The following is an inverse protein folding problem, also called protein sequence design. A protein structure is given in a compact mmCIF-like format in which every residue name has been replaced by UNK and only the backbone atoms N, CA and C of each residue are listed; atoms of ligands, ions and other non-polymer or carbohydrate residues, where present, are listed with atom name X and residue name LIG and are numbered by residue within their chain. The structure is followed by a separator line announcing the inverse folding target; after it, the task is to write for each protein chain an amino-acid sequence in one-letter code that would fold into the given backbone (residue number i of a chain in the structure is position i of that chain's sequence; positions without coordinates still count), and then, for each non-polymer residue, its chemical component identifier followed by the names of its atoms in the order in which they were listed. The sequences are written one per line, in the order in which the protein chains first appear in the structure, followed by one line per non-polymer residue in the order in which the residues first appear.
data_IF_998092134488
#
_entry.id   IF_998092134488
#
_cell.length_a   1.000
_cell.length_b   1.000
_cell.length_c   1.000
_cell.angle_alpha   90.00
_cell.angle_beta   90.00
_cell.angle_gamma   90.00
#
_symmetry.space_group_name_H-M   'P 1'
#
loop_
_entity.id
_entity.type
_entity.pdbx_description
1 polymer ?
#
# COMPACT_ATOMS: atom_id res chain seq x y z
N UNK A 1 -55.79 30.60 -49.10
CA UNK A 1 -55.45 28.77 -48.41
C UNK A 1 -54.23 28.79 -48.55
N UNK A 2 -53.49 29.00 -47.58
CA UNK A 2 -53.14 28.25 -46.51
C UNK A 2 -51.90 27.55 -46.95
N UNK A 3 -50.56 27.23 -47.01
CA UNK A 3 -50.00 26.88 -45.34
C UNK A 3 -48.50 27.38 -46.02
N UNK A 4 -47.93 28.43 -45.24
CA UNK A 4 -46.51 28.57 -44.90
C UNK A 4 -45.94 27.34 -44.55
N UNK A 5 -44.72 26.82 -44.86
CA UNK A 5 -44.13 25.54 -44.81
C UNK A 5 -43.29 26.00 -43.34
N UNK A 6 -43.02 25.58 -41.89
CA UNK A 6 -42.42 26.05 -41.16
C UNK A 6 -41.15 25.15 -41.08
N UNK A 7 -40.09 25.88 -40.44
CA UNK A 7 -39.20 25.05 -39.64
C UNK A 7 -38.29 23.47 -39.29
N UNK A 8 -37.06 23.79 -39.26
CA UNK A 8 -36.09 22.85 -38.71
C UNK A 8 -35.77 21.37 -38.53
N UNK A 9 -34.83 21.30 -38.81
CA UNK A 9 -33.66 20.72 -37.37
C UNK A 9 -32.31 20.74 -38.41
N UNK A 10 -31.12 21.11 -38.45
CA UNK A 10 -29.96 21.20 -38.15
C UNK A 10 -29.44 20.01 -36.84
N UNK A 11 -29.69 18.98 -37.51
CA UNK A 11 -28.83 17.66 -36.45
C UNK A 11 -26.99 18.27 -36.44
N UNK A 12 -26.55 19.09 -35.68
CA UNK A 12 -25.43 18.71 -35.34
C UNK A 12 -25.43 17.48 -34.58
N UNK A 13 -24.61 16.51 -34.95
CA UNK A 13 -24.29 15.12 -34.37
C UNK A 13 -22.97 15.90 -33.57
N UNK A 14 -23.33 16.58 -32.44
CA UNK A 14 -21.73 16.76 -31.13
C UNK A 14 -22.02 15.04 -30.93
N UNK A 15 -20.60 14.74 -31.42
CA UNK A 15 -20.19 14.17 -30.74
C UNK A 15 -19.49 14.27 -29.40
N UNK A 16 -20.28 13.51 -28.37
CA UNK A 16 -19.97 13.96 -26.78
C UNK A 16 -18.65 12.70 -26.55
N UNK A 17 -17.69 13.29 -26.73
CA UNK A 17 -16.83 12.62 -26.19
C UNK A 17 -17.08 13.09 -24.53
N UNK A 18 -17.41 11.80 -24.09
CA UNK A 18 -17.50 11.37 -22.98
C UNK A 18 -16.00 11.40 -22.60
N UNK A 19 -15.26 12.94 -22.47
CA UNK A 19 -14.03 12.44 -21.16
C UNK A 19 -14.51 11.84 -20.18
N UNK A 20 -14.54 10.62 -20.13
CA UNK A 20 -14.51 9.46 -18.92
C UNK A 20 -12.55 10.32 -18.33
N UNK A 21 -12.99 11.20 -17.97
CA UNK A 21 -11.75 11.16 -16.81
C UNK A 21 -11.36 9.97 -15.72
N UNK A 22 -11.20 8.89 -16.99
CA UNK A 22 -10.20 7.97 -16.24
C UNK A 22 -8.78 9.06 -15.97
N UNK A 23 -8.96 9.88 -15.15
CA UNK A 23 -7.70 9.85 -14.22
C UNK A 23 -6.97 8.59 -13.66
N UNK A 24 -6.80 8.05 -14.77
CA UNK A 24 -5.12 7.15 -14.60
C UNK A 24 -4.60 8.57 -13.37
N UNK A 25 -4.78 8.44 -12.24
CA UNK A 25 -4.38 8.83 -10.92
C UNK A 25 -3.02 7.70 -11.03
N UNK A 26 -1.38 8.57 -11.70
CA UNK A 26 -0.50 8.11 -11.45
C UNK A 26 -0.26 8.33 -10.17
N UNK A 27 -1.25 8.05 -9.37
CA UNK A 27 -0.99 7.96 -7.81
C UNK A 27 0.58 7.34 -7.17
N UNK A 28 1.67 7.86 -6.96
CA UNK A 28 3.00 7.86 -6.51
C UNK A 28 2.24 6.67 -5.26
N UNK A 29 3.35 5.64 -5.47
CA UNK A 29 3.51 4.45 -4.52
C UNK A 29 3.00 4.99 -3.34
N UNK A 30 1.93 4.80 -2.30
CA UNK A 30 1.72 4.96 -1.01
C UNK A 30 1.95 3.86 0.05
N UNK A 31 2.09 4.21 1.23
CA UNK A 31 2.10 3.26 2.38
C UNK A 31 0.70 2.89 2.22
N UNK A 32 -0.30 3.76 2.35
CA UNK A 32 -1.96 3.91 2.24
C UNK A 32 -2.56 2.80 1.63
N UNK A 33 -3.18 1.85 2.53
CA UNK A 33 -4.37 0.81 2.20
C UNK A 33 -3.55 -0.89 2.49
N UNK A 34 -4.11 -1.57 2.44
CA UNK A 34 -3.71 -2.94 2.42
C UNK A 34 -2.65 -3.92 2.02
N UNK A 35 -1.49 -4.06 3.09
CA UNK A 35 -0.04 -4.96 2.73
C UNK A 35 -0.31 -6.32 2.67
N UNK A 36 -0.48 -7.34 2.37
CA UNK A 36 -0.35 -8.65 2.70
C UNK A 36 1.29 -9.06 3.00
N UNK A 37 1.70 -9.08 4.31
CA UNK A 37 3.17 -9.72 4.67
C UNK A 37 3.08 -11.31 3.86
N UNK A 38 4.51 -11.65 3.14
CA UNK A 38 4.48 -12.65 2.57
C UNK A 38 5.92 -13.37 2.40
N UNK A 39 6.49 -12.39 3.49
CA UNK A 39 7.91 -12.94 3.49
C UNK A 39 8.61 -12.27 4.64
N UNK A 40 9.47 -12.85 5.64
CA UNK A 40 9.93 -12.32 6.28
C UNK A 40 11.82 -13.43 6.35
N UNK A 41 12.43 -12.29 6.41
CA UNK A 41 13.62 -12.64 6.49
C UNK A 41 14.76 -12.00 7.22
N UNK A 42 16.05 -13.19 7.58
CA UNK A 42 17.23 -12.28 8.86
C UNK A 42 16.77 -13.08 9.87
N UNK A 43 17.09 -11.97 11.08
CA UNK A 43 17.49 -12.70 12.72
C UNK A 43 19.16 -13.16 12.65
N UNK A 44 19.22 -13.29 14.11
CA UNK A 44 20.20 -14.42 14.70
C UNK A 44 20.24 -15.77 13.94
N UNK A 45 18.74 -16.46 13.77
CA UNK A 45 18.65 -17.89 13.19
C UNK A 45 18.71 -17.90 11.21
N UNK A 46 19.21 -16.81 10.83
CA UNK A 46 19.10 -16.59 9.11
C UNK A 46 17.26 -17.61 9.10
N UNK A 47 16.42 -17.13 9.14
CA UNK A 47 15.07 -17.45 8.92
C UNK A 47 14.85 -16.43 7.43
N UNK A 48 13.97 -17.74 6.93
CA UNK A 48 12.92 -17.48 5.27
C UNK A 48 12.40 -17.92 5.17
N UNK A 49 10.94 -17.47 6.32
CA UNK A 49 9.52 -18.05 6.60
C UNK A 49 8.68 -17.54 5.43
N UNK A 50 7.98 -18.15 4.25
CA UNK A 50 7.01 -17.75 4.18
C UNK A 50 5.57 -17.48 4.30
N UNK A 51 4.39 -16.70 4.38
CA UNK A 51 2.66 -16.92 4.24
C UNK A 51 2.08 -16.39 3.24
N UNK A 52 1.40 -17.24 3.14
CA UNK A 52 -0.01 -17.20 2.25
C UNK A 52 -0.61 -15.58 2.24
N UNK A 53 -0.71 -15.28 0.92
CA UNK A 53 -1.22 -13.83 0.65
C UNK A 53 -2.24 -13.55 1.60
N UNK A 54 -3.08 -12.60 2.35
CA UNK A 54 -3.99 -13.01 2.75
C UNK A 54 -3.69 -13.06 4.57
N UNK A 55 -3.12 -14.08 5.02
CA UNK A 55 -2.77 -14.25 6.25
C UNK A 55 -2.25 -13.66 7.12
N UNK A 56 -1.20 -12.36 7.18
CA UNK A 56 -0.95 -11.79 7.95
C UNK A 56 -1.07 -10.42 6.82
N UNK A 57 -2.07 -9.58 8.00
CA UNK A 57 -2.30 -8.36 6.59
C UNK A 57 -1.79 -7.24 7.53
N UNK A 58 -1.59 -5.45 7.01
CA UNK A 58 -0.67 -4.50 7.65
C UNK A 58 -2.11 -3.47 6.94
N UNK A 59 -2.58 -3.16 7.04
CA UNK A 59 -3.62 -1.98 6.97
C UNK A 59 -3.08 -0.25 7.27
N UNK A 60 -2.48 0.41 6.79
CA UNK A 60 -2.15 1.54 6.92
C UNK A 60 -2.78 2.48 6.64
N UNK A 61 -3.54 3.11 7.86
CA UNK A 61 -4.34 4.43 7.21
C UNK A 61 -3.45 5.70 7.40
N UNK A 62 -3.78 6.61 6.43
CA UNK A 62 -2.80 8.04 6.31
C UNK A 62 -3.92 9.22 7.11
N UNK A 63 -5.28 9.08 7.12
CA UNK A 63 -5.93 9.73 7.40
C UNK A 63 -5.53 9.72 9.21
N UNK A 64 -5.62 8.63 9.98
CA UNK A 64 -5.50 8.54 11.39
C UNK A 64 -3.71 8.55 11.88
N UNK A 65 -3.24 8.47 10.92
CA UNK A 65 -1.73 7.75 11.05
C UNK A 65 -1.78 6.02 11.90
N UNK A 66 -2.51 5.42 11.73
CA UNK A 66 -3.19 4.11 12.04
C UNK A 66 -2.64 2.87 11.46
N UNK A 67 -1.69 1.84 11.70
CA UNK A 67 -1.90 0.77 10.85
C UNK A 67 -2.53 -0.55 12.23
N UNK A 68 -3.25 -0.83 11.44
CA UNK A 68 -4.05 -2.35 11.43
C UNK A 68 -3.32 -3.37 10.94
N UNK A 69 -3.20 -4.26 12.33
CA UNK A 69 -2.46 -5.69 12.02
C UNK A 69 -3.53 -6.90 11.84
N UNK A 70 -4.07 -7.34 11.32
CA UNK A 70 -4.86 -8.77 11.33
C UNK A 70 -3.97 -10.10 10.84
N UNK A 71 -3.11 -10.38 12.16
CA UNK A 71 -2.32 -11.88 11.96
C UNK A 71 -3.44 -13.00 12.45
N UNK A 72 -3.29 -14.05 11.59
CA UNK A 72 -4.15 -15.19 11.34
C UNK A 72 -3.03 -16.43 11.54
N UNK A 73 -1.52 -16.04 11.63
CA UNK A 73 -0.99 -17.08 11.29
C UNK A 73 -1.25 -17.95 12.52
N UNK A 74 -0.89 -19.52 12.53
CA UNK A 74 -1.13 -20.24 13.71
C UNK A 74 0.01 -20.52 13.77
N UNK A 75 1.33 -21.14 12.76
CA UNK A 75 2.12 -21.53 13.17
C UNK A 75 3.20 -20.78 14.00
N UNK A 76 3.72 -21.77 14.79
CA UNK A 76 4.52 -21.40 15.86
C UNK A 76 6.10 -21.16 14.98
N UNK A 77 6.36 -19.76 14.50
CA UNK A 77 7.58 -19.12 14.15
C UNK A 77 8.72 -18.31 14.78
N UNK A 78 9.63 -18.24 14.25
CA UNK A 78 10.67 -17.14 15.47
C UNK A 78 10.07 -16.18 15.11
N UNK A 79 9.38 -15.57 14.08
CA UNK A 79 8.89 -13.91 13.70
C UNK A 79 7.91 -13.71 12.68
N UNK A 80 7.12 -13.44 12.55
CA UNK A 80 5.77 -13.22 11.65
C UNK A 80 5.62 -11.85 11.67
N UNK A 81 6.10 -10.74 12.16
CA UNK A 81 5.69 -9.48 12.38
C UNK A 81 5.09 -9.00 13.64
N UNK A 82 3.94 -7.63 13.55
CA UNK A 82 3.18 -7.38 15.00
C UNK A 82 2.60 -8.74 15.48
N UNK A 83 1.87 -8.83 16.24
CA UNK A 83 0.57 -9.54 16.71
C UNK A 83 -0.55 -8.67 16.04
N UNK A 84 -1.60 -8.78 16.06
CA UNK A 84 -2.57 -8.31 15.50
C UNK A 84 -3.36 -7.00 16.86
N UNK A 85 -3.67 -6.03 16.05
CA UNK A 85 -3.99 -5.13 17.16
C UNK A 85 -3.81 -3.58 16.01
N UNK A 86 -3.98 -2.45 16.83
CA UNK A 86 -3.59 -1.19 16.14
C UNK A 86 -2.36 -0.75 16.53
N UNK A 87 -1.95 0.39 16.04
CA UNK A 87 -0.42 1.01 16.05
C UNK A 87 -0.09 2.22 15.61
N UNK A 88 0.22 3.17 16.35
CA UNK A 88 0.29 4.40 15.89
C UNK A 88 1.94 3.88 15.01
N UNK A 89 1.59 4.91 14.00
CA UNK A 89 2.93 5.03 13.09
C UNK A 89 3.33 6.30 12.77
N UNK A 90 4.46 6.75 12.16
CA UNK A 90 5.12 7.58 11.96
C UNK A 90 5.87 7.76 10.56
N UNK A 91 5.82 8.35 9.84
CA UNK A 91 6.53 8.43 8.03
C UNK A 91 7.89 9.37 7.80
N UNK A 92 9.05 9.41 8.22
CA UNK A 92 10.06 10.22 7.61
C UNK A 92 10.46 10.21 6.84
N UNK A 93 10.80 10.80 5.61
CA UNK A 93 11.20 11.14 4.90
C UNK A 93 12.49 12.47 4.31
N UNK A 94 13.78 11.28 4.78
CA UNK A 94 15.23 12.19 4.87
C UNK A 94 15.31 13.09 3.58
N UNK A 95 16.67 13.93 3.85
CA UNK A 95 16.62 15.04 2.62
C UNK A 95 17.35 14.26 1.57
N UNK A 96 17.56 13.28 1.42
CA UNK A 96 18.77 12.44 0.73
C UNK A 96 17.23 11.77 -0.27
N UNK A 97 16.01 11.56 0.33
CA UNK A 97 15.22 10.65 -0.49
C UNK A 97 14.68 9.65 0.20
N UNK A 98 15.97 8.93 1.31
CA UNK A 98 15.49 7.81 1.98
C UNK A 98 14.18 7.82 2.76
N UNK A 99 13.34 6.80 2.71
CA UNK A 99 12.30 6.95 3.77
C UNK A 99 12.24 5.67 4.86
N UNK A 100 11.50 6.32 5.92
CA UNK A 100 11.54 5.17 7.21
C UNK A 100 10.63 5.12 7.24
N UNK A 101 10.07 4.70 8.20
CA UNK A 101 8.16 3.62 9.25
C UNK A 101 8.89 3.84 10.76
N UNK A 102 8.13 4.10 11.47
CA UNK A 102 8.44 4.29 12.97
C UNK A 102 6.79 3.66 13.35
N UNK A 103 6.80 2.20 13.30
CA UNK A 103 5.68 1.60 13.69
C UNK A 103 5.67 1.34 15.54
N UNK A 104 4.86 1.87 15.89
CA UNK A 104 5.00 2.05 17.89
C UNK A 104 6.56 2.64 18.38
N UNK A 105 7.37 1.85 18.78
CA UNK A 105 8.38 1.93 19.16
C UNK A 105 9.32 1.43 17.90
N UNK A 106 9.27 0.42 16.69
CA UNK A 106 9.89 -0.09 16.16
C UNK A 106 10.12 1.05 14.31
N UNK A 107 11.35 0.99 14.51
CA UNK A 107 11.92 1.71 13.04
C UNK A 107 12.40 0.90 11.81
N UNK A 108 11.48 0.96 10.94
CA UNK A 108 12.09 0.15 9.51
C UNK A 108 12.40 1.50 8.28
N UNK A 109 13.58 0.99 8.13
CA UNK A 109 14.04 1.96 6.39
C UNK A 109 12.77 1.47 5.35
N UNK A 110 12.17 1.61 4.67
CA UNK A 110 11.76 1.75 3.55
C UNK A 110 12.72 1.23 2.64
N UNK A 111 12.87 0.43 1.98
CA UNK A 111 13.85 -0.37 0.69
C UNK A 111 13.37 -0.17 -0.48
N UNK A 112 11.82 -0.51 -0.71
CA UNK A 112 10.81 -0.68 -1.46
C UNK A 112 9.59 -0.16 -1.66
N UNK A 113 9.28 0.89 -2.01
CA UNK A 113 7.49 1.26 -1.84
C UNK A 113 7.14 1.48 -3.70
N UNK A 114 6.57 0.77 -3.67
CA UNK A 114 5.77 0.28 -5.70
C UNK A 114 4.28 0.06 -5.72
N UNK A 115 3.71 0.27 -6.47
CA UNK A 115 2.09 -0.20 -6.57
C UNK A 115 2.00 -1.30 -5.74
N UNK A 116 2.31 -2.13 -6.27
CA UNK A 116 2.70 -3.88 -5.90
C UNK A 116 3.84 -4.57 -4.78
N UNK A 117 4.47 -3.73 -4.30
CA UNK A 117 5.58 -4.35 -3.24
C UNK A 117 5.88 -3.18 -2.36
N UNK A 118 5.78 -4.13 -1.19
CA UNK A 118 6.47 -2.53 -0.10
C UNK A 118 7.54 -3.51 0.49
N UNK A 119 8.64 -3.80 1.20
CA UNK A 119 10.03 -4.18 1.72
C UNK A 119 10.50 -2.93 2.80
N UNK A 120 10.42 -3.41 3.68
CA UNK A 120 10.77 -2.54 5.55
C UNK A 120 11.89 -3.44 5.93
N UNK A 121 13.07 -2.83 6.69
CA UNK A 121 13.64 -3.24 6.62
C UNK A 121 14.43 -2.50 8.31
N UNK A 122 14.82 -3.37 8.89
CA UNK A 122 15.26 -2.62 10.76
C UNK A 122 16.29 -2.46 10.70
N UNK A 123 17.31 -3.15 9.84
CA UNK A 123 18.64 -2.27 9.46
C UNK A 123 19.61 -2.43 10.62
N UNK A 124 19.33 -3.50 11.64
CA UNK A 124 19.81 -4.17 12.64
C UNK A 124 21.01 -5.44 11.94
N UNK A 125 22.51 -5.21 11.80
CA UNK A 125 23.37 -5.80 11.01
C UNK A 125 23.33 -7.21 11.97
N UNK A 126 23.20 -8.84 11.37
CA UNK A 126 22.65 -9.66 12.29
C UNK A 126 21.67 -10.03 12.79
N UNK A 127 20.86 -8.79 13.86
CA UNK A 127 19.45 -9.73 14.21
C UNK A 127 18.27 -8.73 13.78
N UNK A 128 18.64 -7.94 12.54
CA UNK A 128 17.05 -7.04 12.10
C UNK A 128 16.41 -7.92 10.95
N UNK A 129 15.18 -8.10 10.95
CA UNK A 129 14.14 -8.51 9.90
C UNK A 129 14.44 -7.48 8.66
N UNK A 130 14.26 -8.28 8.09
CA UNK A 130 13.51 -8.03 6.39
C UNK A 130 12.14 -8.31 5.88
N UNK A 131 11.24 -7.64 6.00
CA UNK A 131 10.04 -7.87 5.75
C UNK A 131 9.11 -7.18 4.41
N UNK A 132 8.67 -8.60 3.50
CA UNK A 132 8.64 -8.22 1.92
C UNK A 132 6.71 -8.28 1.99
N UNK A 133 6.10 -7.15 1.59
CA UNK A 133 4.94 -7.52 1.06
C UNK A 133 4.29 -7.09 -0.11
N UNK A 134 3.08 -7.61 -0.37
CA UNK A 134 2.63 -7.06 -1.57
C UNK A 134 1.00 -7.17 -1.56
N UNK A 135 0.68 -6.32 -2.48
CA UNK A 135 -0.50 -5.94 -3.00
C UNK A 135 -1.59 -6.06 -4.08
#
# INVERSE_FOLDING_TARGET
MKTTFFILVLMLSTLSCNSDDDTQQNSDPTLDGSWSLVNVTGGLAGIDDDFETGLIIWDFNQDNLELTVTNNNTVNVIYDGFPTGTYDYEIFTETNGEMSVVINTVSYRVTTLASSQLVIDEGIVADGFLLTFIR
#
